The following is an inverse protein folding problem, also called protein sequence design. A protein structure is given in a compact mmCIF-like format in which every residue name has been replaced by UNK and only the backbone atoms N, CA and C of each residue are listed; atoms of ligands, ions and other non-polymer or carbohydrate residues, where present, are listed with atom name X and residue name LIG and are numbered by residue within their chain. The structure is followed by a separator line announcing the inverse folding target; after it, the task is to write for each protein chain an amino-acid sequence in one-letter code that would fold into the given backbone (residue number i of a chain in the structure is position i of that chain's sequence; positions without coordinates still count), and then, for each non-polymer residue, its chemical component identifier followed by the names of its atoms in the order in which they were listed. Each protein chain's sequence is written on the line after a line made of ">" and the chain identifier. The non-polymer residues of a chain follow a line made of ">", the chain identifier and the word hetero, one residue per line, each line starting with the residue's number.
data_IF_723813035031
#
_entry.id   IF_723813035031
#
_cell.length_a   1.000
_cell.length_b   1.000
_cell.length_c   1.000
_cell.angle_alpha   90.00
_cell.angle_beta   90.00
_cell.angle_gamma   90.00
#
_symmetry.space_group_name_H-M   'P 1'
#
loop_
_entity.id
_entity.type
_entity.pdbx_description
1 polymer ?
#
# COMPACT_ATOMS: atom_id res chain seq x y z
N UNK A 1 -75.70 -9.04 -13.35
CA UNK A 1 -76.05 -7.92 -14.24
C UNK A 1 -75.30 -7.44 -14.94
N UNK A 2 -75.10 -7.55 -16.21
CA UNK A 2 -74.59 -7.05 -17.50
C UNK A 2 -72.79 -6.97 -16.93
N UNK A 3 -72.20 -8.16 -18.40
CA UNK A 3 -71.74 -8.53 -19.42
C UNK A 3 -71.51 -7.42 -20.32
N UNK A 4 -70.82 -6.96 -21.20
CA UNK A 4 -69.93 -7.71 -22.02
C UNK A 4 -69.66 -7.11 -22.90
N UNK A 5 -68.43 -7.98 -23.89
CA UNK A 5 -67.48 -7.96 -25.03
C UNK A 5 -67.39 -6.33 -26.02
N UNK A 6 -65.93 -6.34 -26.19
CA UNK A 6 -65.65 -5.99 -27.57
C UNK A 6 -64.41 -6.74 -27.99
N UNK A 7 -63.84 -7.08 -28.81
CA UNK A 7 -64.15 -7.33 -30.24
C UNK A 7 -63.20 -6.90 -31.14
N UNK A 8 -62.94 -7.11 -31.69
CA UNK A 8 -61.59 -7.85 -32.76
C UNK A 8 -61.34 -7.77 -33.96
N UNK A 9 -60.24 -8.69 -34.65
CA UNK A 9 -60.23 -8.30 -35.93
C UNK A 9 -59.20 -7.18 -36.73
N UNK A 10 -58.05 -7.89 -36.94
CA UNK A 10 -58.10 -8.87 -38.40
C UNK A 10 -56.38 -8.97 -38.95
N UNK A 11 -56.47 -9.91 -39.17
CA UNK A 11 -54.83 -10.57 -40.82
C UNK A 11 -53.60 -10.42 -40.11
N UNK A 12 -52.77 -11.71 -39.99
CA UNK A 12 -53.12 -13.36 -40.71
C UNK A 12 -52.24 -13.12 -41.74
N UNK A 13 -51.24 -13.55 -41.68
CA UNK A 13 -50.86 -14.73 -42.97
C UNK A 13 -49.56 -14.82 -43.07
N UNK A 14 -49.35 -15.94 -42.70
CA UNK A 14 -48.40 -17.32 -43.79
C UNK A 14 -46.67 -16.94 -43.28
N UNK A 15 -46.64 -18.28 -42.85
CA UNK A 15 -44.72 -18.59 -43.46
C UNK A 15 -44.25 -19.62 -42.63
N UNK A 16 -45.00 -20.68 -42.17
CA UNK A 16 -43.72 -21.87 -41.87
C UNK A 16 -43.11 -22.35 -43.23
N UNK A 17 -41.96 -22.60 -43.46
CA UNK A 17 -40.92 -23.88 -43.89
C UNK A 17 -39.35 -23.41 -44.41
N UNK A 18 -38.29 -24.34 -44.33
CA UNK A 18 -36.91 -24.20 -43.98
C UNK A 18 -36.02 -24.52 -45.04
N UNK A 19 -34.93 -24.48 -44.89
CA UNK A 19 -33.86 -25.29 -45.06
C UNK A 19 -32.56 -24.36 -46.05
N UNK A 20 -31.43 -24.06 -45.70
CA UNK A 20 -29.86 -24.18 -46.38
C UNK A 20 -29.49 -23.61 -47.13
N UNK A 21 -28.23 -22.54 -47.05
CA UNK A 21 -27.10 -22.41 -47.56
C UNK A 21 -26.14 -21.70 -46.93
N UNK A 22 -25.51 -22.27 -45.70
CA UNK A 22 -23.73 -22.14 -46.15
C UNK A 22 -23.22 -21.37 -46.52
N UNK A 23 -22.09 -20.78 -45.21
CA UNK A 23 -20.82 -20.42 -45.76
C UNK A 23 -20.43 -19.24 -46.08
N UNK A 24 -20.01 -18.87 -44.22
CA UNK A 24 -18.78 -18.01 -44.63
C UNK A 24 -17.77 -18.41 -43.17
N UNK A 25 -16.85 -18.71 -43.13
CA UNK A 25 -16.05 -19.07 -42.31
C UNK A 25 -15.47 -17.92 -42.22
N UNK A 26 -15.54 -16.94 -41.36
CA UNK A 26 -14.86 -15.39 -41.02
C UNK A 26 -13.98 -16.19 -40.40
N UNK A 27 -13.40 -15.41 -40.91
CA UNK A 27 -11.55 -15.50 -40.76
C UNK A 27 -11.04 -15.42 -39.56
N UNK A 28 -10.73 -15.65 -38.29
CA UNK A 28 -10.27 -14.99 -36.77
C UNK A 28 -9.19 -13.87 -37.37
N UNK A 29 -9.93 -12.41 -36.92
CA UNK A 29 -8.95 -11.77 -36.96
C UNK A 29 -7.59 -11.77 -36.70
N UNK A 30 -6.49 -11.52 -37.48
CA UNK A 30 -5.32 -11.53 -37.60
C UNK A 30 -4.71 -11.24 -36.37
N UNK A 31 -4.43 -11.99 -35.83
CA UNK A 31 -3.74 -11.71 -34.77
C UNK A 31 -2.24 -11.12 -34.81
N UNK A 32 -2.62 -9.56 -34.21
CA UNK A 32 -1.70 -8.60 -34.81
C UNK A 32 -0.37 -9.22 -33.68
N UNK A 33 0.35 -9.37 -34.79
CA UNK A 33 1.95 -9.98 -34.37
C UNK A 33 2.35 -8.67 -33.52
N UNK A 34 2.55 -8.41 -32.80
CA UNK A 34 3.30 -7.30 -31.92
C UNK A 34 4.69 -7.29 -32.13
N UNK A 35 5.37 -6.49 -33.18
CA UNK A 35 6.56 -6.46 -33.81
C UNK A 35 7.70 -6.40 -32.12
N UNK A 36 9.30 -6.98 -33.10
CA UNK A 36 10.42 -6.58 -31.96
C UNK A 36 9.93 -4.87 -31.50
N UNK A 37 9.85 -4.22 -31.74
CA UNK A 37 8.82 -2.77 -31.49
C UNK A 37 8.37 -2.40 -29.64
N UNK A 38 7.02 -3.39 -30.05
CA UNK A 38 6.28 -3.26 -29.26
C UNK A 38 6.85 -4.24 -27.66
N UNK A 39 7.67 -4.82 -27.77
CA UNK A 39 8.44 -5.63 -26.81
C UNK A 39 9.96 -4.63 -26.31
N UNK A 40 10.30 -3.81 -27.57
CA UNK A 40 11.35 -3.22 -26.99
C UNK A 40 10.76 -1.85 -26.14
N UNK A 41 9.68 -1.47 -26.83
CA UNK A 41 8.65 0.20 -26.08
C UNK A 41 8.29 -0.74 -24.55
N UNK A 42 7.92 -1.47 -24.39
CA UNK A 42 7.62 -2.24 -23.11
C UNK A 42 8.75 -2.38 -21.87
N UNK A 43 9.82 -2.48 -22.45
CA UNK A 43 10.70 -2.96 -20.97
C UNK A 43 11.44 -1.35 -21.02
N UNK A 44 11.65 -0.45 -22.23
CA UNK A 44 11.35 1.23 -21.50
C UNK A 44 11.27 1.25 -20.65
N UNK A 45 9.32 1.47 -21.00
CA UNK A 45 8.32 2.06 -20.11
C UNK A 45 8.58 1.20 -18.72
N UNK A 46 8.50 0.27 -18.48
CA UNK A 46 8.85 -0.87 -17.33
C UNK A 46 10.02 -0.10 -16.24
N UNK A 47 10.76 0.13 -17.17
CA UNK A 47 12.25 1.06 -16.25
C UNK A 47 12.21 2.11 -15.56
N UNK A 48 11.16 2.62 -16.29
CA UNK A 48 10.62 4.16 -15.61
C UNK A 48 9.73 4.29 -14.58
N UNK A 49 9.25 3.00 -15.01
CA UNK A 49 8.30 2.83 -13.79
C UNK A 49 8.43 2.44 -12.34
N UNK A 50 9.16 1.48 -12.87
CA UNK A 50 10.28 0.69 -11.84
C UNK A 50 11.14 1.95 -10.88
N UNK A 51 11.96 2.61 -11.62
CA UNK A 51 12.39 3.62 -10.60
C UNK A 51 11.59 4.89 -10.15
N UNK A 52 10.52 5.00 -10.85
CA UNK A 52 9.69 6.20 -9.34
C UNK A 52 9.42 5.62 -8.37
N UNK A 53 8.86 4.04 -8.52
CA UNK A 53 8.60 3.25 -7.12
C UNK A 53 9.78 2.86 -6.19
N UNK A 54 10.67 2.58 -6.71
CA UNK A 54 12.16 2.64 -6.14
C UNK A 54 12.17 4.04 -5.41
N UNK A 55 12.67 4.68 -5.82
CA UNK A 55 13.29 6.20 -5.81
C UNK A 55 11.77 6.60 -4.47
N UNK A 56 10.58 6.47 -4.46
CA UNK A 56 9.62 6.77 -3.59
C UNK A 56 9.84 6.27 -2.57
N UNK A 57 10.58 4.30 -1.97
CA UNK A 57 10.66 3.83 -1.34
C UNK A 57 11.62 4.31 -0.53
N UNK A 58 12.97 5.23 -1.69
CA UNK A 58 13.83 5.77 -0.65
C UNK A 58 13.59 6.69 -0.14
N UNK A 59 12.72 7.77 -0.69
CA UNK A 59 12.49 9.30 0.00
C UNK A 59 11.49 8.68 1.00
N UNK A 60 10.24 8.15 0.66
CA UNK A 60 9.66 7.72 2.19
C UNK A 60 10.47 6.89 3.33
N UNK A 61 11.42 6.19 2.85
CA UNK A 61 12.67 5.56 4.29
C UNK A 61 13.30 6.75 4.74
N UNK A 62 13.93 7.77 4.00
CA UNK A 62 14.38 9.20 4.86
C UNK A 62 13.58 9.81 5.36
N UNK A 63 11.99 9.88 4.87
CA UNK A 63 10.83 10.98 5.95
C UNK A 63 10.72 10.56 7.08
N UNK A 64 10.74 8.93 6.73
CA UNK A 64 10.03 8.13 8.38
C UNK A 64 11.65 7.96 9.03
N UNK A 65 12.72 7.62 8.68
CA UNK A 65 13.94 8.14 9.81
C UNK A 65 13.09 9.81 10.41
N UNK A 66 13.83 10.24 9.44
CA UNK A 66 13.73 11.85 10.34
C UNK A 66 12.31 12.04 10.80
N UNK A 67 11.25 11.89 10.54
CA UNK A 67 10.05 11.81 11.79
C UNK A 67 10.21 11.34 12.55
N UNK A 68 10.89 9.43 12.82
CA UNK A 68 11.09 8.70 14.07
C UNK A 68 12.07 9.44 15.24
N UNK A 69 13.11 10.41 14.48
CA UNK A 69 14.22 10.87 15.14
C UNK A 69 13.87 12.24 16.01
N UNK A 70 12.98 12.83 14.74
CA UNK A 70 12.36 14.32 15.80
C UNK A 70 11.39 13.93 16.66
N UNK A 71 10.65 13.01 16.68
CA UNK A 71 9.55 12.93 17.85
C UNK A 71 10.40 11.82 18.94
N UNK A 72 11.35 11.13 18.97
CA UNK A 72 12.21 10.38 19.79
C UNK A 72 12.65 11.53 20.47
N UNK A 73 13.26 12.60 19.74
CA UNK A 73 14.64 13.48 20.30
C UNK A 73 13.51 14.52 20.99
N UNK A 74 12.25 14.44 20.75
CA UNK A 74 11.60 15.27 21.86
C UNK A 74 10.89 14.48 22.92
N UNK A 75 10.65 12.98 22.78
CA UNK A 75 10.20 12.56 23.83
C UNK A 75 11.80 12.45 24.47
N UNK A 76 12.86 12.40 24.43
CA UNK A 76 14.31 12.66 25.31
C UNK A 76 14.39 13.82 25.96
N UNK A 77 13.60 14.38 26.08
CA UNK A 77 13.51 15.80 27.06
C UNK A 77 12.96 15.79 28.05
N UNK A 78 11.69 14.23 28.14
CA UNK A 78 10.68 14.26 29.02
C UNK A 78 11.12 12.92 29.89
N UNK A 79 11.50 11.91 28.72
CA UNK A 79 12.30 10.54 29.52
C UNK A 79 13.85 10.85 28.92
N UNK A 80 14.88 11.32 29.60
CA UNK A 80 16.37 11.08 29.04
C UNK A 80 16.66 9.54 29.20
N UNK A 81 17.72 9.52 28.01
CA UNK A 81 18.00 8.33 28.39
C UNK A 81 19.54 8.52 28.73
N UNK A 82 19.68 6.92 29.55
CA UNK A 82 21.45 6.75 30.08
C UNK A 82 22.25 7.33 29.75
N UNK A 83 23.40 8.16 30.39
CA UNK A 83 24.41 8.91 29.54
C UNK A 83 24.99 7.95 28.67
N UNK A 84 25.89 8.06 27.69
CA UNK A 84 26.62 7.21 26.48
C UNK A 84 25.72 6.00 26.12
N UNK A 85 24.34 5.91 26.35
CA UNK A 85 23.67 5.02 25.92
C UNK A 85 23.82 5.35 24.21
N UNK A 86 24.45 4.56 23.22
CA UNK A 86 24.22 4.86 21.59
C UNK A 86 23.41 3.37 21.17
N UNK A 87 22.02 3.47 20.97
CA UNK A 87 21.03 2.50 20.38
C UNK A 87 21.44 2.31 18.85
N UNK A 88 22.89 2.86 18.35
CA UNK A 88 23.51 2.33 16.57
C UNK A 88 24.83 1.23 17.15
N UNK A 89 24.92 1.55 18.79
CA UNK A 89 26.31 0.45 19.32
C UNK A 89 25.39 -0.82 19.47
N UNK A 90 25.96 -2.06 18.81
CA UNK A 90 25.59 -3.10 19.06
C UNK A 90 25.86 -3.88 20.49
N UNK A 91 26.71 -3.39 20.92
CA UNK A 91 26.92 -3.10 22.73
C UNK A 91 26.25 -3.02 23.01
N UNK A 92 25.25 -1.79 23.35
CA UNK A 92 24.34 -1.31 24.00
C UNK A 92 22.75 -1.55 23.52
N UNK A 93 23.00 -2.30 22.74
CA UNK A 93 21.30 -3.37 22.60
C UNK A 93 20.66 -3.74 23.67
N UNK A 94 21.39 -3.97 24.90
CA UNK A 94 20.70 -5.04 25.71
C UNK A 94 20.39 -3.70 27.06
N UNK A 95 21.27 -2.76 26.82
CA UNK A 95 20.91 -1.50 27.82
C UNK A 95 19.62 -0.74 26.73
N UNK A 96 19.93 -0.41 26.15
CA UNK A 96 18.49 -0.05 25.48
C UNK A 96 17.11 -0.49 25.73
N UNK A 97 16.90 -2.32 25.64
CA UNK A 97 15.78 -2.81 26.10
C UNK A 97 15.45 -2.69 26.95
N UNK A 98 16.82 -2.47 28.31
CA UNK A 98 16.18 -2.53 29.37
C UNK A 98 15.91 -1.01 29.98
N UNK A 99 16.35 0.14 29.32
CA UNK A 99 16.00 1.47 29.45
C UNK A 99 14.29 1.22 28.65
N UNK A 100 13.90 0.40 27.65
CA UNK A 100 12.60 0.94 27.11
C UNK A 100 11.57 0.21 27.81
N UNK A 101 12.30 -0.99 28.26
CA UNK A 101 10.91 -1.85 29.61
C UNK A 101 11.00 -0.76 30.67
N UNK A 102 12.04 0.15 31.51
CA UNK A 102 11.82 0.76 32.79
C UNK A 102 10.92 1.87 32.36
N UNK A 103 11.09 2.26 31.08
CA UNK A 103 10.45 4.03 30.34
C UNK A 103 8.48 3.97 31.27
N UNK A 104 8.30 4.46 31.92
CA UNK A 104 6.97 5.24 31.71
C UNK A 104 6.18 4.34 30.49
N UNK A 105 5.07 4.04 31.02
CA UNK A 105 3.61 3.97 30.20
C UNK A 105 3.35 5.22 28.85
N UNK A 106 3.64 6.70 29.53
CA UNK A 106 3.40 7.44 28.43
C UNK A 106 4.83 7.48 27.61
N UNK A 107 6.04 7.35 28.27
CA UNK A 107 6.85 7.31 27.04
C UNK A 107 7.06 6.30 25.88
N UNK A 108 6.34 5.14 26.47
CA UNK A 108 6.04 4.11 25.74
C UNK A 108 5.46 4.34 24.60
N UNK A 109 4.13 5.53 24.82
CA UNK A 109 3.70 5.57 23.70
C UNK A 109 3.47 6.97 22.96
N UNK A 110 4.59 7.47 23.77
CA UNK A 110 5.66 9.02 22.56
C UNK A 110 6.36 7.97 21.75
N UNK A 111 6.77 6.44 22.28
CA UNK A 111 7.55 5.90 21.03
C UNK A 111 6.47 5.11 20.06
N UNK A 112 5.34 4.51 20.63
CA UNK A 112 4.85 3.85 19.57
C UNK A 112 4.19 4.95 19.02
N UNK A 113 3.91 5.95 18.81
CA UNK A 113 3.22 7.07 18.60
C UNK A 113 4.65 7.75 16.93
N UNK A 114 5.66 7.33 17.71
CA UNK A 114 6.85 8.06 16.85
C UNK A 114 6.41 6.78 15.12
N UNK A 115 6.78 5.66 15.77
CA UNK A 115 7.24 4.81 15.15
C UNK A 115 5.47 4.78 13.91
N UNK A 116 4.76 4.91 14.24
CA UNK A 116 3.07 5.23 13.70
C UNK A 116 3.34 6.14 12.70
N UNK A 117 3.67 7.47 13.50
CA UNK A 117 3.84 8.81 12.75
C UNK A 117 4.76 8.50 11.48
N UNK A 118 6.37 7.85 11.76
CA UNK A 118 7.04 7.92 10.66
C UNK A 118 6.41 7.02 9.34
N UNK A 119 5.98 5.61 10.33
CA UNK A 119 5.15 5.10 8.49
C UNK A 119 4.26 6.04 8.19
N UNK A 120 3.22 6.46 8.84
CA UNK A 120 2.13 7.55 8.10
C UNK A 120 3.21 8.67 7.26
N UNK A 121 4.13 9.69 7.69
CA UNK A 121 4.18 10.26 6.91
C UNK A 121 5.50 9.80 5.75
N UNK A 122 6.28 8.52 5.48
CA UNK A 122 7.19 8.29 5.04
C UNK A 122 6.46 7.42 3.94
N UNK A 123 5.51 6.79 5.12
CA UNK A 123 4.65 6.01 3.77
C UNK A 123 3.64 7.02 2.43
N UNK A 124 3.42 8.01 3.31
CA UNK A 124 2.44 9.25 2.32
C UNK A 124 3.76 10.14 1.19
N UNK A 125 5.00 10.07 1.76
CA UNK A 125 6.26 10.87 0.80
C UNK A 125 6.19 9.78 -0.25
N UNK A 126 6.20 8.45 0.02
CA UNK A 126 6.65 7.15 -0.89
C UNK A 126 5.05 7.10 -1.49
N UNK A 127 4.23 7.04 -1.19
CA UNK A 127 2.68 7.04 -1.92
C UNK A 127 2.76 8.23 -3.23
N UNK A 128 3.54 9.63 -2.92
CA UNK A 128 3.51 10.63 -3.57
C UNK A 128 4.34 10.57 -4.83
N UNK A 129 5.56 9.75 -4.90
CA UNK A 129 6.68 9.70 -5.86
C UNK A 129 6.16 8.57 -6.78
N UNK A 130 6.17 7.49 -6.20
CA UNK A 130 5.83 5.76 -6.55
C UNK A 130 4.53 5.97 -7.18
N UNK A 131 4.95 5.03 -8.76
CA UNK A 131 3.91 4.38 -9.28
C UNK A 131 2.63 3.15 -8.50
N UNK A 132 3.55 2.27 -7.63
CA UNK A 132 3.11 1.81 -7.10
C UNK A 132 2.67 2.47 -5.76
N UNK A 133 1.84 3.04 -5.28
CA UNK A 133 1.89 3.62 -4.19
C UNK A 133 1.44 2.70 -3.20
N UNK A 134 0.71 1.74 -3.11
CA UNK A 134 0.44 0.91 -1.60
C UNK A 134 1.60 0.22 -1.66
N UNK A 135 2.34 -0.66 -2.52
CA UNK A 135 3.54 -1.63 -2.73
C UNK A 135 4.49 -0.39 -1.61
N UNK A 136 4.78 1.03 -2.57
CA UNK A 136 5.92 1.32 -1.56
C UNK A 136 5.32 2.07 -0.21
N UNK A 137 4.40 2.45 -0.17
CA UNK A 137 4.03 2.90 1.61
C UNK A 137 4.16 1.63 2.24
N UNK A 138 3.68 0.18 2.30
CA UNK A 138 3.76 -1.02 2.71
C UNK A 138 5.47 -1.27 2.95
N UNK A 139 5.97 -0.88 2.24
CA UNK A 139 7.51 -1.26 1.94
C UNK A 139 8.14 -0.11 3.47
N UNK A 140 7.58 0.92 3.28
CA UNK A 140 8.29 1.75 4.63
C UNK A 140 7.50 1.15 6.00
N UNK A 141 6.37 0.75 5.75
CA UNK A 141 5.86 0.18 7.14
C UNK A 141 7.04 -1.19 7.38
N UNK A 142 7.03 -2.48 6.49
CA UNK A 142 7.55 -2.97 6.84
C UNK A 142 9.30 -2.40 7.41
N UNK A 143 9.89 -1.72 6.91
CA UNK A 143 11.15 -0.89 7.38
C UNK A 143 11.20 -0.85 8.72
N UNK A 144 9.86 0.05 9.49
CA UNK A 144 9.16 0.04 10.70
C UNK A 144 9.30 -1.01 11.72
N UNK A 145 8.66 -1.54 10.87
CA UNK A 145 8.37 -3.56 11.30
C UNK A 145 9.88 -4.30 11.73
N UNK A 146 10.53 -4.02 10.76
CA UNK A 146 11.52 -4.70 11.12
C UNK A 146 12.71 -4.51 12.07
N UNK A 147 12.69 -3.24 12.50
CA UNK A 147 13.27 -2.51 13.50
C UNK A 147 12.61 -3.09 15.20
N UNK A 148 11.24 -3.17 14.78
CA UNK A 148 10.39 -4.28 16.07
C UNK A 148 10.65 -5.74 16.43
N UNK A 149 11.26 -6.00 15.14
CA UNK A 149 11.29 -7.44 15.00
C UNK A 149 12.96 -7.42 15.63
N UNK A 150 13.96 -6.61 15.36
CA UNK A 150 15.06 -6.59 15.73
C UNK A 150 15.00 -6.26 17.26
N UNK A 151 14.21 -5.74 18.06
CA UNK A 151 13.93 -4.94 19.08
C UNK A 151 13.68 -6.17 19.74
N UNK A 152 12.71 -7.34 19.26
CA UNK A 152 12.14 -8.19 19.85
C UNK A 152 13.17 -9.57 20.16
N UNK A 153 13.55 -9.45 18.90
CA UNK A 153 14.31 -10.98 18.88
C UNK A 153 15.65 -11.04 19.77
N UNK A 154 15.78 -9.57 20.28
CA UNK A 154 17.52 -9.03 20.66
C UNK A 154 17.25 -8.79 22.17
N UNK A 155 16.34 -8.58 23.30
CA UNK A 155 16.23 -8.55 24.18
C UNK A 155 14.46 -8.97 24.59
N UNK A 156 14.44 -8.67 26.07
CA UNK A 156 13.28 -8.52 26.57
C UNK A 156 12.80 -7.25 26.37
N UNK A 157 11.47 -6.95 25.86
CA UNK A 157 10.94 -6.04 25.39
C UNK A 157 9.24 -5.74 26.28
N UNK A 158 8.70 -4.44 25.95
CA UNK A 158 7.11 -5.03 26.25
C UNK A 158 6.10 -5.38 25.59
N UNK A 159 5.49 -6.17 25.82
CA UNK A 159 4.19 -7.08 24.56
C UNK A 159 3.25 -6.46 24.12
N UNK A 160 2.60 -4.59 24.99
CA UNK A 160 1.61 -4.53 24.00
C UNK A 160 2.24 -3.27 23.01
N UNK A 161 3.45 -3.13 23.61
CA UNK A 161 4.46 -2.30 22.63
C UNK A 161 4.75 -2.61 21.64
N UNK A 162 5.43 -3.79 21.50
CA UNK A 162 5.86 -4.67 20.54
C UNK A 162 4.61 -5.07 19.65
N UNK A 163 3.53 -5.52 20.25
CA UNK A 163 2.41 -5.48 19.58
C UNK A 163 1.99 -4.40 18.71
N UNK A 164 1.66 -3.09 19.60
CA UNK A 164 1.67 -1.55 18.78
C UNK A 164 2.29 -1.72 17.67
N UNK A 165 3.67 -1.71 17.81
CA UNK A 165 4.69 -1.43 16.55
C UNK A 165 4.59 -2.23 15.61
N UNK A 166 4.01 -3.66 15.64
CA UNK A 166 3.98 -4.65 14.19
C UNK A 166 2.65 -4.34 14.03
N UNK A 167 1.87 -4.09 14.41
CA UNK A 167 0.10 -3.97 14.06
C UNK A 167 -0.26 -3.04 13.65
N UNK A 168 0.25 -1.73 14.28
CA UNK A 168 0.14 -0.15 13.70
C UNK A 168 0.72 0.31 12.16
N UNK A 169 1.72 0.18 12.11
CA UNK A 169 2.55 1.18 10.66
C UNK A 169 1.94 0.60 9.76
N UNK A 170 1.23 -1.20 9.27
CA UNK A 170 0.80 -1.01 8.31
C UNK A 170 -0.73 -0.43 8.06
N UNK A 171 -1.58 -0.54 8.58
CA UNK A 171 -2.60 0.10 8.57
C UNK A 171 -2.73 1.73 8.67
N UNK A 172 -1.74 2.36 9.32
CA UNK A 172 -1.04 4.02 9.02
C UNK A 172 -0.64 4.42 7.81
N UNK A 173 0.39 3.23 7.01
CA UNK A 173 1.16 3.36 5.72
C UNK A 173 -0.25 3.50 4.71
N UNK A 174 -1.03 2.18 4.76
CA UNK A 174 -1.77 2.41 3.81
C UNK A 174 -3.50 3.20 4.18
N UNK A 175 -3.42 3.78 4.96
CA UNK A 175 -4.22 4.80 5.43
C UNK A 175 -3.79 6.18 4.34
N UNK A 176 -2.22 6.33 4.76
CA UNK A 176 -1.31 7.52 3.94
C UNK A 176 -1.48 7.14 2.59
N UNK A 177 -1.08 5.96 1.84
CA UNK A 177 -1.17 5.41 0.71
C UNK A 177 -2.69 5.78 -0.22
N UNK A 178 -3.76 5.46 0.62
CA UNK A 178 -4.85 6.11 0.19
C UNK A 178 -5.21 7.65 0.12
N UNK A 179 -4.98 8.55 0.87
CA UNK A 179 -4.67 9.79 0.52
C UNK A 179 -4.29 10.55 -0.84
N UNK A 180 -3.56 9.77 -1.06
CA UNK A 180 -2.60 10.10 -2.48
C UNK A 180 -3.14 9.00 -3.54
N UNK A 181 -3.81 8.29 -3.51
CA UNK A 181 -4.56 7.71 -4.38
C UNK A 181 -5.74 8.20 -5.70
N UNK A 182 -5.05 8.32 -7.06
CA UNK A 182 -5.44 9.01 -7.70
C UNK A 182 -6.24 8.29 -8.96
N UNK A 183 -7.48 7.83 -8.66
CA UNK A 183 -8.49 7.14 -9.47
C UNK A 183 -8.34 7.24 -10.46
N UNK A 184 -8.20 5.96 -11.43
CA UNK A 184 -8.41 6.34 -12.96
C UNK A 184 -9.79 6.05 -13.43
N UNK A 185 -10.16 7.92 -13.67
CA UNK A 185 -10.66 8.18 -14.42
C UNK A 185 -11.44 7.35 -15.76
N UNK A 186 -12.22 6.46 -15.62
CA UNK A 186 -12.30 5.46 -17.35
C UNK A 186 -12.93 6.95 -18.02
N UNK A 187 -13.03 6.89 -18.71
CA UNK A 187 -13.55 7.74 -20.37
C UNK A 187 -14.81 6.99 -19.94
N UNK A 188 -15.93 8.11 -19.49
CA UNK A 188 -17.11 7.15 -19.75
C UNK A 188 -17.72 7.59 -21.62
N UNK A 189 -17.82 6.35 -21.91
CA UNK A 189 -18.22 5.62 -23.17
C UNK A 189 -19.39 6.89 -23.54
#
# INVERSE_FOLDING_TARGET
>A
MQAVEGAAHYGGVDGIRPCARRGARGRPPARLRGGPTAAMLATHTGGMVMGRTILGMVVGTVVMFLTIMGIEAIGHLAYPPPPGLDPTNPEHEAAFARFVLELPAMGKVVLALAWVAGAFTGGLAAAKIARHQNAAAVFVALVVMSGVVAMIVRGPHTTWLAAAGLLLPIPAALLAARLVHRPKLLPKL
#
